data_IF_392518746105
#
_entry.id   IF_392518746105
#
_cell.length_a   1.000
_cell.length_b   1.000
_cell.length_c   1.000
_cell.angle_alpha   90.00
_cell.angle_beta   90.00
_cell.angle_gamma   90.00
#
_symmetry.space_group_name_H-M   'P 1'
#
loop_
_entity.id
_entity.type
_entity.pdbx_description
1 polymer ?
#
# COMPACT_ATOMS: atom_id res chain seq x y z
N UNK A 1 -60.86 -1.73 -17.62
CA UNK A 1 -59.32 -1.48 -16.94
C UNK A 1 -59.15 -0.13 -17.27
N UNK A 2 -58.58 0.87 -16.37
CA UNK A 2 -58.03 2.07 -16.51
C UNK A 2 -56.81 1.66 -17.51
N UNK A 3 -56.34 2.58 -18.43
CA UNK A 3 -54.94 1.56 -18.48
C UNK A 3 -54.09 2.84 -17.45
N UNK A 4 -53.64 1.80 -16.21
CA UNK A 4 -52.58 2.69 -15.41
C UNK A 4 -51.43 3.08 -16.13
N UNK A 5 -50.69 4.21 -16.11
CA UNK A 5 -49.92 5.25 -16.57
C UNK A 5 -48.56 3.90 -17.01
N UNK A 6 -48.26 3.63 -18.36
CA UNK A 6 -46.88 2.98 -18.67
C UNK A 6 -45.95 3.62 -17.47
N UNK A 7 -45.26 2.75 -16.39
CA UNK A 7 -44.45 3.02 -15.68
C UNK A 7 -43.18 3.10 -16.63
N UNK A 8 -42.95 4.39 -17.09
CA UNK A 8 -41.49 4.83 -17.37
C UNK A 8 -40.63 4.51 -16.26
N UNK A 9 -39.87 3.44 -16.61
CA UNK A 9 -38.45 3.21 -15.69
C UNK A 9 -37.68 4.55 -15.83
N UNK A 10 -36.94 4.95 -14.69
CA UNK A 10 -36.44 6.27 -14.47
C UNK A 10 -35.73 6.64 -15.42
N UNK A 11 -35.40 7.90 -15.42
CA UNK A 11 -34.41 8.37 -16.14
C UNK A 11 -32.98 7.80 -16.75
N UNK A 12 -32.51 7.36 -18.11
CA UNK A 12 -31.77 6.86 -18.60
C UNK A 12 -30.21 7.39 -17.86
N UNK A 13 -29.94 6.71 -17.05
CA UNK A 13 -28.87 6.78 -16.32
C UNK A 13 -27.58 6.83 -16.68
N UNK A 14 -26.80 7.78 -17.04
CA UNK A 14 -25.48 8.21 -17.63
C UNK A 14 -24.89 7.14 -17.89
N UNK A 15 -25.14 6.29 -19.40
CA UNK A 15 -24.41 5.50 -20.09
C UNK A 15 -22.92 4.57 -20.15
N UNK A 16 -22.48 5.60 -19.23
CA UNK A 16 -21.15 5.83 -19.18
C UNK A 16 -20.79 4.94 -17.37
N UNK A 17 -21.89 5.65 -16.47
CA UNK A 17 -21.88 5.59 -14.93
C UNK A 17 -22.23 4.20 -14.25
N UNK A 18 -23.27 4.10 -14.93
CA UNK A 18 -24.34 2.85 -14.93
C UNK A 18 -24.11 1.21 -15.11
N UNK A 19 -23.57 1.70 -16.82
CA UNK A 19 -23.23 0.14 -17.06
C UNK A 19 -21.36 -0.43 -16.72
N UNK A 20 -20.74 1.05 -16.70
CA UNK A 20 -19.34 0.48 -16.38
C UNK A 20 -18.72 0.24 -14.85
N UNK A 21 -19.90 0.92 -13.78
CA UNK A 21 -19.33 0.93 -12.96
C UNK A 21 -20.41 -0.24 -11.86
N UNK A 22 -21.44 -0.41 -12.25
CA UNK A 22 -22.34 -1.57 -10.99
C UNK A 22 -23.25 -2.56 -12.23
N UNK A 23 -22.59 -3.38 -12.19
CA UNK A 23 -23.42 -4.28 -13.06
C UNK A 23 -24.27 -5.06 -12.33
N UNK A 24 -25.16 -5.44 -12.33
CA UNK A 24 -26.16 -6.63 -12.12
C UNK A 24 -26.18 -8.22 -12.36
N UNK A 25 -26.47 -8.95 -11.49
CA UNK A 25 -26.50 -9.81 -12.09
C UNK A 25 -26.88 -10.52 -13.27
N UNK A 26 -26.11 -10.83 -13.96
CA UNK A 26 -26.81 -11.14 -15.61
C UNK A 26 -26.14 -9.90 -17.17
N UNK A 27 -25.40 -8.88 -16.44
CA UNK A 27 -24.72 -7.91 -17.58
C UNK A 27 -24.06 -8.84 -18.03
N UNK A 28 -24.13 -8.41 -19.53
CA UNK A 28 -23.05 -9.25 -20.22
C UNK A 28 -22.16 -8.02 -21.07
N UNK A 29 -21.73 -6.96 -20.00
CA UNK A 29 -20.56 -5.61 -20.68
C UNK A 29 -19.36 -5.77 -20.20
N UNK A 30 -19.16 -7.07 -20.01
CA UNK A 30 -17.45 -7.52 -19.64
C UNK A 30 -17.56 -8.74 -20.73
N UNK A 31 -16.25 -8.48 -21.34
CA UNK A 31 -15.54 -10.02 -22.43
C UNK A 31 -16.09 -10.86 -22.42
N UNK A 32 -17.15 -11.34 -23.34
CA UNK A 32 -17.38 -12.68 -23.50
C UNK A 32 -16.62 -14.11 -22.94
N UNK A 33 -16.70 -14.72 -22.36
CA UNK A 33 -15.74 -15.94 -21.72
C UNK A 33 -16.99 -17.14 -22.49
N UNK A 34 -16.28 -18.02 -23.22
CA UNK A 34 -16.76 -19.28 -23.60
C UNK A 34 -15.84 -20.24 -22.67
N UNK A 35 -16.24 -21.49 -22.61
CA UNK A 35 -15.06 -22.55 -22.53
C UNK A 35 -14.62 -22.79 -21.38
N UNK A 36 -14.95 -21.52 -20.54
CA UNK A 36 -14.19 -21.68 -18.84
C UNK A 36 -15.46 -22.58 -17.90
N UNK A 37 -14.56 -23.68 -17.12
CA UNK A 37 -15.45 -24.89 -16.28
C UNK A 37 -15.18 -24.35 -14.90
N UNK A 38 -15.59 -24.31 -14.26
CA UNK A 38 -15.08 -23.93 -12.82
C UNK A 38 -15.86 -25.11 -12.07
N UNK A 39 -15.20 -25.71 -11.13
CA UNK A 39 -15.61 -26.66 -9.95
C UNK A 39 -15.07 -26.71 -8.96
N UNK A 40 -16.45 -26.40 -7.94
CA UNK A 40 -16.38 -26.30 -6.68
C UNK A 40 -16.82 -27.07 -5.90
N UNK A 41 -16.65 -27.60 -4.46
CA UNK A 41 -17.07 -28.18 -3.16
C UNK A 41 -17.72 -27.45 -2.63
N UNK A 42 -19.09 -28.03 -1.75
CA UNK A 42 -19.97 -27.52 -1.15
C UNK A 42 -19.25 -27.08 0.49
N UNK A 43 -19.64 -25.80 0.57
CA UNK A 43 -18.84 -25.28 2.04
C UNK A 43 -19.32 -26.44 3.42
N UNK A 44 -20.30 -27.66 3.24
CA UNK A 44 -20.70 -28.41 4.56
C UNK A 44 -19.93 -29.65 4.21
N UNK A 45 -19.31 -29.73 2.63
CA UNK A 45 -18.31 -30.87 2.87
C UNK A 45 -16.96 -30.93 2.69
N UNK A 46 -16.17 -29.73 2.77
CA UNK A 46 -15.23 -28.83 3.04
C UNK A 46 -15.04 -28.58 4.82
N UNK A 47 -13.87 -28.78 5.28
CA UNK A 47 -13.30 -28.58 6.93
C UNK A 47 -13.59 -27.16 6.22
N UNK A 48 -13.78 -25.87 7.46
CA UNK A 48 -13.34 -24.69 7.24
C UNK A 48 -12.17 -23.94 6.86
N UNK A 49 -10.95 -24.65 8.07
CA UNK A 49 -10.01 -24.00 8.33
C UNK A 49 -8.48 -25.04 7.62
N UNK A 50 -8.74 -25.94 6.74
CA UNK A 50 -7.89 -27.23 6.36
C UNK A 50 -6.41 -26.23 6.37
N UNK A 51 -5.33 -27.19 7.10
CA UNK A 51 -3.69 -26.91 7.31
C UNK A 51 -3.55 -25.27 7.33
N UNK A 52 -4.24 -24.76 7.97
CA UNK A 52 -4.75 -23.07 8.44
C UNK A 52 -2.98 -22.86 9.15
N UNK A 53 -2.84 -23.56 9.80
CA UNK A 53 -1.12 -23.07 10.56
C UNK A 53 -0.19 -23.13 9.73
N UNK A 54 -0.19 -24.57 9.01
CA UNK A 54 1.13 -24.66 7.92
C UNK A 54 1.06 -23.67 6.66
N UNK A 55 0.02 -23.32 6.49
CA UNK A 55 -0.18 -22.28 5.27
C UNK A 55 -0.60 -20.98 5.20
N UNK A 56 -0.74 -20.68 6.13
CA UNK A 56 -0.40 -19.44 7.26
C UNK A 56 0.64 -18.65 7.29
N UNK A 57 1.31 -19.53 7.96
CA UNK A 57 3.33 -19.49 8.14
C UNK A 57 3.73 -19.66 7.01
N UNK A 58 3.66 -20.27 6.28
CA UNK A 58 5.11 -20.63 4.83
C UNK A 58 3.98 -19.61 3.37
N UNK A 59 3.02 -19.50 3.27
CA UNK A 59 2.62 -18.67 2.54
C UNK A 59 2.79 -17.21 3.01
N UNK A 60 2.23 -16.78 4.58
CA UNK A 60 2.57 -15.62 5.18
C UNK A 60 4.15 -15.17 4.60
N UNK A 61 4.62 -15.84 4.72
CA UNK A 61 6.44 -16.08 4.92
C UNK A 61 6.92 -15.70 3.48
N UNK A 62 6.49 -16.31 2.60
CA UNK A 62 6.39 -16.52 0.80
C UNK A 62 5.80 -14.47 0.13
N UNK A 63 4.41 -14.82 1.06
CA UNK A 63 4.60 -12.85 0.33
C UNK A 63 4.91 -12.16 1.45
N UNK A 64 5.06 -11.68 2.70
CA UNK A 64 6.05 -11.17 3.19
C UNK A 64 7.31 -10.90 2.83
N UNK A 65 8.15 -11.92 2.16
CA UNK A 65 9.73 -12.01 1.52
C UNK A 65 9.78 -11.25 0.63
N UNK A 66 8.83 -11.14 -0.68
CA UNK A 66 8.41 -10.73 -1.80
C UNK A 66 8.33 -8.71 -1.27
N UNK A 67 7.95 -8.50 -0.54
CA UNK A 67 7.79 -7.36 -0.04
C UNK A 67 8.46 -6.88 0.99
N UNK A 68 9.37 -7.59 1.57
CA UNK A 68 10.37 -6.96 2.33
C UNK A 68 11.31 -6.04 2.11
N UNK A 69 11.73 -6.51 0.84
CA UNK A 69 13.02 -5.62 0.84
C UNK A 69 12.44 -4.11 -0.23
N UNK A 70 11.64 -3.66 -0.71
CA UNK A 70 11.13 -3.06 -1.03
C UNK A 70 10.42 -2.00 0.45
N UNK A 71 10.17 -2.71 1.29
CA UNK A 71 9.49 -2.13 2.55
C UNK A 71 10.90 -1.86 3.07
N UNK A 72 11.99 -2.94 3.31
CA UNK A 72 13.17 -1.97 3.87
C UNK A 72 14.12 -1.10 3.49
N UNK A 73 14.16 -1.22 2.00
CA UNK A 73 14.89 -0.17 1.08
C UNK A 73 13.93 0.06 -0.41
N UNK A 74 13.31 1.36 -0.04
CA UNK A 74 12.81 1.94 -1.47
C UNK A 74 14.12 1.60 -2.44
N UNK A 75 13.64 0.82 -3.50
CA UNK A 75 14.31 1.08 -4.62
C UNK A 75 14.70 2.34 -5.20
N UNK A 76 14.39 3.27 -4.64
CA UNK A 76 14.46 5.12 -4.87
C UNK A 76 15.79 5.39 -5.06
N UNK A 77 16.74 5.15 -4.45
CA UNK A 77 18.08 5.54 -4.38
C UNK A 77 19.03 4.52 -5.20
N UNK A 78 18.42 3.69 -6.42
CA UNK A 78 19.29 2.86 -7.62
C UNK A 78 18.59 3.73 -8.87
N UNK A 79 17.81 4.57 -8.88
CA UNK A 79 17.00 5.30 -10.52
C UNK A 79 16.79 6.92 -10.13
N UNK A 80 17.65 7.14 -9.18
CA UNK A 80 18.30 9.24 -9.59
C UNK A 80 19.11 8.98 -10.48
N UNK A 81 18.68 9.11 -11.81
CA UNK A 81 19.08 9.93 -13.26
C UNK A 81 18.10 10.27 -14.12
N UNK A 82 16.75 10.75 -13.89
CA UNK A 82 15.86 11.53 -14.50
C UNK A 82 15.65 12.84 -13.71
N UNK A 83 16.70 14.16 -14.33
CA UNK A 83 15.89 15.32 -13.67
C UNK A 83 14.75 15.71 -14.30
N UNK A 84 14.16 16.50 -12.98
CA UNK A 84 12.62 17.07 -13.42
C UNK A 84 11.30 16.09 -13.16
N UNK A 85 10.89 15.88 -12.67
CA UNK A 85 9.46 16.07 -11.42
C UNK A 85 9.35 15.32 -10.08
N UNK A 86 8.77 16.55 -9.49
CA UNK A 86 8.62 16.22 -7.84
C UNK A 86 9.15 15.28 -7.10
N UNK A 87 10.29 15.22 -6.19
CA UNK A 87 10.22 13.77 -5.00
C UNK A 87 9.33 14.11 -4.63
N UNK A 88 8.40 12.88 -4.16
CA UNK A 88 7.58 12.58 -3.35
C UNK A 88 8.28 11.54 -2.66
N UNK A 89 8.74 11.97 -1.29
CA UNK A 89 9.94 11.72 -0.17
C UNK A 89 9.29 10.09 0.66
N UNK A 90 9.01 9.22 -0.42
CA UNK A 90 9.28 7.95 0.14
C UNK A 90 10.66 8.14 1.01
N UNK A 91 10.61 8.30 2.13
CA UNK A 91 11.62 8.03 2.95
C UNK A 91 11.85 6.67 3.41
N UNK A 92 12.91 6.01 3.38
CA UNK A 92 13.14 4.88 4.17
C UNK A 92 12.89 4.67 5.61
N UNK A 93 11.53 4.38 6.19
CA UNK A 93 11.78 3.88 7.35
C UNK A 93 13.38 3.33 7.89
N UNK A 94 13.89 2.53 6.98
CA UNK A 94 15.40 2.00 8.04
C UNK A 94 16.60 3.08 8.00
N UNK A 95 16.63 3.86 7.16
CA UNK A 95 17.34 5.16 6.94
C UNK A 95 16.91 6.07 7.83
N UNK A 96 15.95 6.46 7.70
CA UNK A 96 15.33 7.36 8.66
C UNK A 96 15.09 7.09 9.34
N UNK A 97 14.93 6.42 10.16
CA UNK A 97 15.38 5.49 12.00
C UNK A 97 16.41 5.50 12.37
N UNK A 98 17.90 5.17 11.13
CA UNK A 98 19.60 5.51 11.65
C UNK A 98 19.50 6.91 11.77
N UNK A 99 19.35 7.52 10.60
CA UNK A 99 19.06 9.24 10.51
C UNK A 99 18.84 10.03 12.08
N UNK A 100 17.48 9.06 12.25
CA UNK A 100 16.75 10.24 13.58
C UNK A 100 17.58 9.92 14.75
N UNK A 101 18.27 8.65 15.11
CA UNK A 101 19.09 8.02 16.71
C UNK A 101 19.86 8.85 16.48
N UNK A 102 20.68 9.29 14.81
CA UNK A 102 22.00 10.23 15.37
C UNK A 102 21.75 11.41 15.56
N UNK A 103 20.96 12.06 15.08
CA UNK A 103 20.18 13.31 14.88
C UNK A 103 19.63 13.64 16.55
N UNK A 104 18.95 12.85 17.55
CA UNK A 104 18.21 12.40 18.60
C UNK A 104 20.07 12.60 19.82
N UNK A 105 20.72 11.73 19.30
CA UNK A 105 22.11 11.46 19.86
C UNK A 105 22.80 12.78 20.34
N UNK A 106 23.10 13.46 18.82
CA UNK A 106 24.01 14.62 18.61
C UNK A 106 22.92 15.85 19.56
N UNK A 107 22.02 15.96 19.52
CA UNK A 107 20.86 17.03 20.01
C UNK A 107 20.90 16.92 21.76
N UNK A 108 20.97 15.49 21.97
CA UNK A 108 20.98 15.39 23.75
C UNK A 108 22.47 15.59 24.09
N UNK A 109 23.58 15.09 23.10
CA UNK A 109 25.10 15.52 23.42
C UNK A 109 24.94 17.32 24.01
N UNK A 110 25.05 18.15 22.75
CA UNK A 110 24.87 19.15 22.31
C UNK A 110 24.43 20.30 23.53
N UNK A 111 23.07 19.44 24.07
CA UNK A 111 22.32 20.18 25.35
C UNK A 111 23.06 19.76 27.09
N UNK A 112 24.15 18.67 26.90
CA UNK A 112 24.31 18.00 27.54
C UNK A 112 25.47 19.18 28.55
N UNK A 113 26.34 19.09 29.23
CA UNK A 113 27.16 20.08 30.00
C UNK A 113 28.80 19.83 29.32
N UNK A 114 29.06 18.65 28.81
CA UNK A 114 30.07 18.12 27.77
C UNK A 114 29.54 19.02 26.72
N UNK A 115 28.71 18.80 26.25
CA UNK A 115 28.62 19.87 24.91
C UNK A 115 28.93 20.97 25.09
N UNK A 116 28.11 21.61 25.57
CA UNK A 116 28.24 23.44 25.68
C UNK A 116 29.69 23.71 25.68
N UNK A 117 30.72 22.95 27.18
CA UNK A 117 31.99 22.79 26.83
C UNK A 117 32.46 22.84 25.99
N UNK A 118 32.45 21.77 25.07
CA UNK A 118 33.35 21.44 23.90
C UNK A 118 32.95 22.31 22.64
N UNK A 119 31.38 22.73 23.09
CA UNK A 119 31.49 24.09 22.00
C UNK A 119 32.30 25.59 22.14
N UNK A 120 31.61 25.71 23.33
CA UNK A 120 32.53 26.97 23.77
C UNK A 120 34.06 26.83 23.49
N UNK A 121 34.70 25.75 23.86
CA UNK A 121 35.73 25.90 23.44
C UNK A 121 36.78 25.71 22.02
N UNK A 122 35.69 25.23 21.31
CA UNK A 122 35.76 25.10 19.81
C UNK A 122 35.48 26.34 18.97
N UNK A 123 34.59 27.20 19.96
CA UNK A 123 34.38 28.54 19.00
C UNK A 123 35.46 29.86 19.66
N UNK A 124 36.11 29.39 20.95
CA UNK A 124 37.51 30.55 21.12
C UNK A 124 38.86 29.71 20.36
N UNK A 125 38.41 28.70 19.62
CA UNK A 125 40.00 28.13 18.83
C UNK A 125 39.81 29.00 17.23
N UNK A 126 38.99 29.56 17.02
CA UNK A 126 38.89 30.13 15.53
C UNK A 126 38.90 31.61 15.83
N UNK A 127 38.87 32.27 16.61
CA UNK A 127 39.28 33.27 17.18
C UNK A 127 41.02 33.37 17.25
#
# INVERSE_FOLDING_TARGET
MRPSNAVLSDMPGLCILNSRQNLWWGDRTIQKQKGIYQYTLSPYQSKAAPHMFRNYLFNGFRRLSVYALPIIVPAWNLCVHRKHSQPYIYSSYALDYYVWKAAVKDYNWRNSKEGHIALAAAGHAEE
#
